data_IF_191695045137
#
_entry.id   IF_191695045137
#
_cell.length_a   1.000
_cell.length_b   1.000
_cell.length_c   1.000
_cell.angle_alpha   90.00
_cell.angle_beta   90.00
_cell.angle_gamma   90.00
#
_symmetry.space_group_name_H-M   'P 1'
#
loop_
_entity.id
_entity.type
_entity.pdbx_description
1 polymer ?
#
# COMPACT_ATOMS: atom_id res chain seq x y z
N UNK A 1 28.14 -3.56 -18.07
CA UNK A 1 27.31 -4.06 -16.54
C UNK A 1 26.51 -3.15 -16.13
N UNK A 2 25.41 -2.41 -16.18
CA UNK A 2 24.63 -1.48 -15.78
C UNK A 2 24.35 -1.64 -14.61
N UNK A 3 25.10 -1.24 -13.57
CA UNK A 3 24.70 -0.98 -11.97
C UNK A 3 23.34 -0.04 -12.17
N UNK A 4 22.36 -0.91 -11.47
CA UNK A 4 21.04 -0.51 -10.95
C UNK A 4 21.23 0.52 -9.88
N UNK A 5 22.13 1.01 -9.86
CA UNK A 5 22.50 2.27 -8.38
C UNK A 5 23.29 3.11 -9.14
N UNK A 6 23.03 3.70 -9.85
CA UNK A 6 23.80 5.21 -10.49
C UNK A 6 22.85 6.16 -9.63
N UNK A 7 23.35 7.28 -9.40
CA UNK A 7 22.67 8.54 -8.67
C UNK A 7 21.62 8.63 -9.74
N UNK A 8 21.96 9.06 -10.87
CA UNK A 8 21.14 9.57 -12.29
C UNK A 8 19.37 8.81 -11.98
N UNK A 9 20.04 7.45 -11.59
CA UNK A 9 18.80 6.43 -12.33
C UNK A 9 17.56 6.74 -10.88
N UNK A 10 18.66 6.74 -9.46
CA UNK A 10 17.88 7.21 -8.09
C UNK A 10 16.86 8.33 -8.42
N UNK A 11 17.52 9.56 -8.15
CA UNK A 11 16.98 10.86 -9.02
C UNK A 11 15.69 10.22 -9.50
N UNK A 12 15.79 10.13 -10.79
CA UNK A 12 15.15 9.51 -12.12
C UNK A 12 13.55 8.81 -11.20
N UNK A 13 14.04 8.02 -10.72
CA UNK A 13 13.12 6.35 -9.75
C UNK A 13 12.49 7.41 -8.79
N UNK A 14 12.62 8.68 -8.21
CA UNK A 14 12.12 9.44 -6.80
C UNK A 14 11.07 10.07 -7.58
N UNK A 15 11.68 10.79 -8.49
CA UNK A 15 11.18 11.76 -9.73
C UNK A 15 9.70 11.48 -10.28
N UNK A 16 9.95 9.95 -10.48
CA UNK A 16 8.66 9.18 -11.21
C UNK A 16 7.33 8.97 -9.88
N UNK A 17 8.13 8.44 -9.17
CA UNK A 17 7.26 7.57 -8.01
C UNK A 17 6.62 9.56 -7.42
N UNK A 18 8.03 10.50 -7.44
CA UNK A 18 6.89 11.52 -6.79
C UNK A 18 5.70 11.85 -7.91
N UNK A 19 6.01 12.18 -8.63
CA UNK A 19 4.59 12.51 -9.88
C UNK A 19 4.07 11.57 -9.98
N UNK A 20 3.59 9.92 -9.58
CA UNK A 20 2.97 9.12 -9.76
C UNK A 20 2.11 9.61 -8.33
N UNK A 21 2.59 9.50 -7.68
CA UNK A 21 2.29 10.32 -5.92
C UNK A 21 1.02 11.38 -6.23
N UNK A 22 1.93 12.65 -7.04
CA UNK A 22 0.72 13.95 -7.19
C UNK A 22 0.02 13.69 -8.48
N UNK A 23 -0.16 12.85 -8.99
CA UNK A 23 -1.35 12.38 -10.11
C UNK A 23 -2.74 12.55 -9.10
N UNK A 24 -3.36 13.62 -10.11
CA UNK A 24 -5.04 13.62 -8.71
C UNK A 24 -5.68 12.85 -9.66
N UNK A 25 -5.10 11.72 -10.90
CA UNK A 25 -6.08 10.53 -11.80
C UNK A 25 -5.81 9.64 -10.63
N UNK A 26 -6.88 9.23 -9.48
CA UNK A 26 -7.52 8.28 -8.94
C UNK A 26 -7.03 6.44 -9.79
N UNK A 27 -7.27 5.62 -9.51
CA UNK A 27 -7.29 4.22 -10.12
C UNK A 27 -8.77 3.87 -10.66
N UNK A 28 -8.92 3.42 -12.11
CA UNK A 28 -10.18 3.17 -12.80
C UNK A 28 -10.99 2.11 -11.67
N UNK A 29 -12.05 3.06 -11.19
CA UNK A 29 -13.16 2.53 -10.23
C UNK A 29 -13.36 0.88 -10.68
N UNK A 30 -13.74 0.47 -11.56
CA UNK A 30 -14.54 -0.83 -11.90
C UNK A 30 -13.06 -1.74 -11.74
N UNK A 31 -11.67 -1.31 -12.25
CA UNK A 31 -10.79 -2.24 -12.21
C UNK A 31 -10.62 -2.82 -10.50
N UNK A 32 -10.45 -1.13 -10.15
CA UNK A 32 -10.18 -1.59 -8.39
C UNK A 32 -10.87 -2.28 -7.85
N UNK A 33 -12.45 -2.06 -7.92
CA UNK A 33 -13.19 -2.72 -7.17
C UNK A 33 -13.20 -3.92 -7.67
N UNK A 34 -12.69 -5.00 -8.95
CA UNK A 34 -12.65 -6.27 -9.20
C UNK A 34 -11.43 -6.85 -8.43
N UNK A 35 -10.29 -6.08 -8.71
CA UNK A 35 -8.90 -6.36 -7.69
C UNK A 35 -9.46 -6.60 -6.23
N UNK A 36 -10.07 -5.36 -5.64
CA UNK A 36 -10.57 -5.99 -4.28
C UNK A 36 -10.94 -7.10 -3.25
N UNK A 37 -12.22 -7.20 -4.43
CA UNK A 37 -13.23 -8.68 -4.73
C UNK A 37 -12.31 -10.18 -4.52
N UNK A 38 -11.46 -9.79 -5.84
CA UNK A 38 -10.51 -10.85 -5.79
C UNK A 38 -9.48 -11.23 -4.64
N UNK A 39 -8.92 -9.90 -4.39
CA UNK A 39 -7.60 -10.19 -3.18
C UNK A 39 -8.52 -10.61 -1.86
N UNK A 40 -9.82 -10.60 -1.30
CA UNK A 40 -10.68 -10.81 -0.62
C UNK A 40 -11.10 -11.76 -0.54
N UNK A 41 -10.90 -12.54 -2.01
CA UNK A 41 -11.26 -14.17 -1.73
C UNK A 41 -9.96 -14.83 -1.73
N UNK A 42 -9.03 -14.19 -1.96
CA UNK A 42 -7.69 -14.87 -1.24
C UNK A 42 -7.86 -15.19 -0.38
N UNK A 43 -7.47 -13.99 0.32
CA UNK A 43 -7.74 -14.05 2.27
C UNK A 43 -8.52 -14.87 2.57
N UNK A 44 -10.16 -15.17 1.95
CA UNK A 44 -10.83 -16.27 2.63
C UNK A 44 -10.50 -17.64 2.25
N UNK A 45 -9.94 -17.83 0.88
CA UNK A 45 -9.63 -19.54 0.88
C UNK A 45 -8.37 -19.35 1.12
N UNK A 46 -7.26 -18.76 0.94
CA UNK A 46 -5.95 -19.58 1.41
C UNK A 46 -5.63 -20.03 2.38
N UNK A 47 -5.23 -20.92 3.18
CA UNK A 47 -4.19 -21.27 4.28
C UNK A 47 -3.72 -19.78 4.77
N UNK A 48 -3.27 -20.09 6.29
CA UNK A 48 -3.08 -18.88 6.44
C UNK A 48 -1.15 -18.10 6.66
N UNK A 49 -0.99 -19.38 6.35
CA UNK A 49 0.82 -19.25 6.18
C UNK A 49 0.68 -18.59 4.70
N UNK A 50 -0.28 -18.12 3.60
CA UNK A 50 -0.24 -17.63 2.47
C UNK A 50 -1.25 -15.88 2.53
N UNK A 51 -1.66 -15.61 3.64
CA UNK A 51 -2.91 -14.57 3.68
C UNK A 51 -1.63 -13.57 4.39
N UNK A 52 -0.40 -12.96 4.58
CA UNK A 52 0.44 -12.54 4.61
C UNK A 52 0.38 -11.48 3.44
N UNK A 53 0.51 -11.38 2.57
CA UNK A 53 0.76 -10.93 0.77
C UNK A 53 -0.76 -10.34 0.77
N UNK A 54 -1.98 -11.06 0.61
CA UNK A 54 -3.13 -10.51 0.49
C UNK A 54 -3.88 -9.34 0.94
N UNK A 55 -3.38 -9.90 2.20
CA UNK A 55 -3.87 -8.48 3.22
C UNK A 55 -3.03 -7.65 3.22
N UNK A 56 -1.27 -7.71 3.07
CA UNK A 56 -0.77 -6.42 3.16
C UNK A 56 -1.10 -5.53 1.69
N UNK A 57 -1.30 -6.48 0.67
CA UNK A 57 -1.92 -5.53 -0.99
C UNK A 57 -3.08 -5.24 -0.89
N UNK A 58 -4.08 -5.91 0.00
CA UNK A 58 -5.74 -5.25 0.48
C UNK A 58 -5.32 -3.72 1.50
N UNK A 59 -4.41 -3.92 2.31
CA UNK A 59 -4.03 -2.75 3.13
C UNK A 59 -3.24 -1.79 2.08
N UNK A 60 -2.85 -2.10 1.10
CA UNK A 60 -2.27 -0.65 -0.07
C UNK A 60 -3.25 -0.35 -0.76
N UNK A 61 -4.34 -1.00 -1.52
CA UNK A 61 -5.28 -0.82 -1.88
C UNK A 61 -6.21 0.08 -1.92
N UNK A 62 -6.55 0.14 -0.42
CA UNK A 62 -7.42 0.96 0.22
C UNK A 62 -6.66 2.19 0.68
N UNK A 63 -5.64 2.21 1.40
CA UNK A 63 -4.82 3.28 1.80
C UNK A 63 -4.76 4.56 0.23
N UNK A 64 -4.59 3.54 -0.87
CA UNK A 64 -5.06 4.57 -2.20
C UNK A 64 -5.98 5.19 -2.23
N UNK A 65 -7.36 4.54 -1.52
CA UNK A 65 -8.44 5.37 -1.62
C UNK A 65 -8.58 6.21 -0.29
N UNK A 66 -8.05 6.43 0.34
CA UNK A 66 -7.78 6.90 1.75
C UNK A 66 -8.96 6.33 2.81
N UNK A 67 -9.14 4.68 2.69
CA UNK A 67 -10.22 3.82 3.12
C UNK A 67 -9.58 3.49 4.48
N UNK A 68 -10.36 3.93 5.81
CA UNK A 68 -9.66 3.44 6.75
C UNK A 68 -8.74 2.04 7.48
N UNK A 69 -10.15 1.10 6.43
CA UNK A 69 -10.30 -0.51 6.81
C UNK A 69 -8.26 -0.53 6.66
N UNK A 70 -7.68 0.11 6.14
CA UNK A 70 -6.46 -0.20 5.31
C UNK A 70 -5.43 -0.69 6.70
N UNK A 71 -5.54 0.01 7.75
CA UNK A 71 -4.78 0.34 9.07
C UNK A 71 -5.12 -1.16 9.48
N UNK A 72 -6.57 -1.53 9.60
CA UNK A 72 -7.11 -3.31 10.20
C UNK A 72 -6.07 -4.32 9.09
N UNK A 73 -5.86 -4.13 7.85
CA UNK A 73 -5.57 -5.22 6.76
C UNK A 73 -3.78 -4.97 6.98
N UNK A 74 -3.36 -3.66 7.19
CA UNK A 74 -1.94 -3.76 7.36
C UNK A 74 -1.38 -4.29 8.84
N UNK A 75 -1.96 -4.34 9.67
CA UNK A 75 -1.98 -4.80 11.36
C UNK A 75 -2.07 -6.38 11.14
N UNK A 76 -3.67 -7.18 10.49
CA UNK A 76 -3.64 -8.41 10.28
C UNK A 76 -2.29 -8.91 9.70
N UNK A 77 -1.55 -8.44 8.54
CA UNK A 77 -0.69 -8.74 8.03
C UNK A 77 0.82 -8.89 8.62
N UNK A 78 1.15 -7.68 9.54
CA UNK A 78 1.91 -7.38 10.77
C UNK A 78 2.12 -8.68 11.86
N UNK A 79 0.61 -8.86 11.96
CA UNK A 79 0.55 -9.87 13.12
C UNK A 79 0.79 -11.90 12.88
N UNK A 80 0.84 -11.88 11.27
CA UNK A 80 1.01 -13.26 10.59
C UNK A 80 2.99 -12.68 10.58
N UNK A 81 2.92 -11.54 9.94
CA UNK A 81 4.64 -11.75 9.95
C UNK A 81 4.80 -10.01 10.37
N UNK A 82 5.50 -9.73 11.50
CA UNK A 82 6.20 -8.66 12.08
C UNK A 82 7.41 -7.53 10.66
N UNK A 83 7.38 -8.97 9.77
CA UNK A 83 8.61 -8.13 8.81
C UNK A 83 7.97 -8.03 7.43
N UNK A 84 6.64 -7.95 7.05
CA UNK A 84 6.25 -7.66 6.00
C UNK A 84 6.02 -6.55 5.54
N UNK A 85 7.57 -6.13 4.81
CA UNK A 85 8.09 -4.86 4.28
C UNK A 85 6.63 -3.63 4.13
N UNK A 86 5.81 -4.83 2.97
CA UNK A 86 4.77 -3.40 2.38
C UNK A 86 3.50 -2.92 3.64
N UNK A 87 3.43 -3.69 4.87
CA UNK A 87 2.58 -3.49 5.76
C UNK A 87 3.72 -2.37 6.46
N UNK A 88 4.85 -2.61 6.75
CA UNK A 88 5.53 -1.88 7.59
C UNK A 88 6.03 -0.45 7.06
N UNK A 89 5.97 -0.37 5.77
CA UNK A 89 5.76 0.55 4.75
C UNK A 89 4.46 1.46 5.02
N UNK A 90 3.33 0.69 5.28
CA UNK A 90 2.07 1.64 5.12
C UNK A 90 2.07 2.08 6.68
N UNK A 91 2.24 1.06 7.50
CA UNK A 91 1.96 1.82 9.04
C UNK A 91 3.00 3.23 9.26
N UNK A 92 4.35 2.94 9.06
CA UNK A 92 4.89 4.28 8.77
C UNK A 92 4.28 5.44 7.88
N UNK A 93 3.80 5.30 6.52
CA UNK A 93 3.17 6.36 5.78
C UNK A 93 1.64 6.56 6.56
N UNK A 94 1.03 6.05 6.92
CA UNK A 94 0.03 6.19 7.95
C UNK A 94 0.41 7.36 9.13
N UNK A 95 1.51 6.90 9.77
CA UNK A 95 1.72 7.20 10.96
C UNK A 95 2.24 9.17 10.82
N UNK A 96 2.94 9.36 9.65
CA UNK A 96 3.64 10.46 9.12
C UNK A 96 2.19 11.42 7.92
N UNK A 97 1.44 10.66 7.98
CA UNK A 97 -0.11 10.73 7.07
C UNK A 97 0.68 11.39 6.05
N UNK A 98 1.76 10.77 5.74
CA UNK A 98 2.00 10.09 4.15
C UNK A 98 0.54 9.42 3.29
N UNK A 99 0.11 9.98 2.11
CA UNK A 99 -0.92 9.69 1.27
C UNK A 99 -1.06 9.69 0.00
N UNK A 100 -1.10 9.06 -1.17
CA UNK A 100 -1.03 10.12 -2.57
C UNK A 100 -2.24 10.92 -2.31
N UNK A 101 -1.82 12.02 -3.74
CA UNK A 101 -2.59 13.22 -3.79
C UNK A 101 -3.99 13.61 -4.25
N UNK A 102 -4.28 12.20 -4.62
CA UNK A 102 -5.59 11.62 -5.46
C UNK A 102 -6.40 11.63 -3.97
N UNK A 103 -6.08 11.52 -2.24
CA UNK A 103 -7.02 11.21 -1.51
C UNK A 103 -6.63 12.76 -0.81
N UNK A 104 -8.27 13.54 -0.76
CA UNK A 104 -7.56 14.80 -0.02
C UNK A 104 -7.59 15.14 0.93
N UNK A 105 -7.53 13.24 1.71
CA UNK A 105 -7.08 13.46 3.19
C UNK A 105 -6.10 12.09 3.33
N UNK A 106 -4.86 12.19 3.93
CA UNK A 106 -4.73 11.03 4.34
C UNK A 106 -5.03 10.58 5.72
N UNK A 107 -4.73 8.79 5.78
CA UNK A 107 -5.20 8.43 6.65
C UNK A 107 -3.90 8.89 7.98
N UNK A 108 -4.46 8.77 8.50
CA UNK A 108 -3.46 9.18 10.04
C UNK A 108 -3.41 8.37 11.21
N UNK A 109 -2.75 7.30 11.86
CA UNK A 109 -2.55 7.21 12.81
C UNK A 109 -1.91 7.32 13.97
N UNK A 110 -2.57 7.42 15.07
CA UNK A 110 -1.37 7.84 16.11
C UNK A 110 -0.60 6.58 16.50
N UNK A 111 1.16 7.04 16.94
CA UNK A 111 1.52 6.04 17.28
C UNK A 111 1.32 5.31 18.85
N UNK A 112 1.46 4.21 18.65
CA UNK A 112 1.12 3.29 19.67
C UNK A 112 2.39 3.10 20.80
#
# INVERSE_FOLDING_TARGET
MTHARSPENTKRMTRLLTQSFDSTSGPDQKLFYRALAFIRTMIQSAPEEFRVQPYALLAYALWWRGEGEAVTYARKALALDARCSLAVILMRAMTYGIGPASVGKPIVISPA
#
